data_IF_022248855144
#
_entry.id   IF_022248855144
#
_cell.length_a   1.000
_cell.length_b   1.000
_cell.length_c   1.000
_cell.angle_alpha   90.00
_cell.angle_beta   90.00
_cell.angle_gamma   90.00
#
_symmetry.space_group_name_H-M   'P 1'
#
loop_
_entity.id
_entity.type
_entity.pdbx_description
1 polymer ?
#
# COMPACT_ATOMS: atom_id res chain seq x y z
N UNK A 1 -58.35 35.97 -30.81
CA UNK A 1 -58.62 35.60 -32.65
C UNK A 1 -58.09 34.42 -32.54
N UNK A 2 -58.58 33.43 -32.69
CA UNK A 2 -58.64 32.10 -33.32
C UNK A 2 -57.46 30.98 -32.68
N UNK A 3 -58.16 30.21 -32.23
CA UNK A 3 -58.73 28.75 -31.95
C UNK A 3 -58.18 28.06 -33.47
N UNK A 4 -57.56 27.03 -33.11
CA UNK A 4 -57.86 25.54 -33.31
C UNK A 4 -56.96 24.25 -32.33
N UNK A 5 -57.38 24.03 -31.58
CA UNK A 5 -58.25 23.09 -32.07
C UNK A 5 -57.77 21.39 -32.64
N UNK A 6 -57.54 20.48 -31.93
CA UNK A 6 -57.54 19.07 -32.46
C UNK A 6 -56.14 18.15 -32.80
N UNK A 7 -56.03 17.17 -31.70
CA UNK A 7 -56.96 15.73 -31.43
C UNK A 7 -55.60 14.81 -31.25
N UNK A 8 -56.02 14.03 -29.92
CA UNK A 8 -56.18 12.91 -29.62
C UNK A 8 -55.34 11.86 -30.88
N UNK A 9 -54.41 11.43 -30.30
CA UNK A 9 -54.24 9.75 -30.64
C UNK A 9 -53.86 9.34 -29.46
N UNK A 10 -54.59 8.02 -28.95
CA UNK A 10 -53.77 6.68 -28.00
C UNK A 10 -53.52 6.29 -28.58
N UNK A 11 -52.17 5.65 -28.50
CA UNK A 11 -52.27 4.12 -29.44
C UNK A 11 -50.89 3.42 -28.22
N UNK A 12 -51.65 2.90 -27.11
CA UNK A 12 -51.63 1.28 -26.99
C UNK A 12 -50.00 0.53 -27.33
N UNK A 13 -49.53 0.13 -26.54
CA UNK A 13 -49.38 -0.98 -25.82
C UNK A 13 -48.17 -2.07 -26.60
N UNK A 14 -47.07 -1.82 -26.43
CA UNK A 14 -46.59 -3.38 -26.30
C UNK A 14 -45.25 -3.51 -25.13
N UNK A 15 -45.63 -4.22 -23.85
CA UNK A 15 -44.92 -4.98 -22.87
C UNK A 15 -44.10 -5.48 -23.91
N UNK A 16 -42.84 -5.69 -23.69
CA UNK A 16 -41.72 -6.29 -24.21
C UNK A 16 -41.07 -6.61 -23.10
N UNK A 17 -41.15 -7.87 -22.12
CA UNK A 17 -40.86 -7.91 -21.05
C UNK A 17 -39.16 -8.80 -21.98
N UNK A 18 -38.18 -8.06 -21.84
CA UNK A 18 -36.73 -8.89 -22.16
C UNK A 18 -35.95 -8.98 -20.41
N UNK A 19 -36.34 -10.47 -19.87
CA UNK A 19 -35.10 -10.83 -18.90
C UNK A 19 -34.36 -11.34 -20.20
N UNK A 20 -32.98 -10.28 -19.74
CA UNK A 20 -31.71 -10.33 -20.34
C UNK A 20 -30.92 -10.28 -19.23
N UNK A 21 -30.80 -11.12 -18.39
CA UNK A 21 -30.11 -11.41 -17.19
C UNK A 21 -28.30 -12.01 -17.56
N UNK A 22 -28.36 -11.03 -17.53
CA UNK A 22 -26.45 -11.15 -17.93
C UNK A 22 -25.84 -10.28 -17.15
N UNK A 23 -25.89 -10.22 -16.04
CA UNK A 23 -24.90 -9.88 -14.28
C UNK A 23 -23.76 -10.06 -14.61
N UNK A 24 -22.86 -10.15 -15.93
CA UNK A 24 -21.28 -9.83 -15.93
C UNK A 24 -21.21 -8.72 -15.08
N UNK A 25 -20.86 -9.24 -13.47
CA UNK A 25 -21.19 -8.67 -12.14
C UNK A 25 -18.94 -8.76 -12.23
N UNK A 26 -18.64 -8.23 -13.03
CA UNK A 26 -17.51 -7.68 -12.80
C UNK A 26 -17.55 -6.58 -11.36
N UNK A 27 -17.10 -7.25 -10.59
CA UNK A 27 -16.70 -7.18 -8.89
C UNK A 27 -15.67 -5.80 -9.71
N UNK A 28 -16.02 -4.48 -9.53
CA UNK A 28 -14.96 -3.32 -9.61
C UNK A 28 -14.46 -3.74 -7.86
N UNK A 29 -13.12 -3.84 -8.23
CA UNK A 29 -12.69 -4.08 -6.80
C UNK A 29 -12.89 -2.31 -5.82
N UNK A 30 -13.74 -2.73 -5.00
CA UNK A 30 -14.18 -1.80 -3.89
C UNK A 30 -12.98 -1.28 -3.51
N UNK A 31 -12.26 -0.34 -3.65
CA UNK A 31 -11.59 0.88 -2.87
C UNK A 31 -11.61 0.42 -1.54
N UNK A 32 -10.45 -0.32 -0.65
CA UNK A 32 -10.57 -0.60 0.66
C UNK A 32 -9.55 0.13 1.13
N UNK A 33 -9.76 0.88 2.51
CA UNK A 33 -8.97 1.59 3.56
C UNK A 33 -7.80 0.63 3.53
N UNK A 34 -6.49 0.96 3.75
CA UNK A 34 -5.43 -0.16 4.25
C UNK A 34 -5.12 -0.06 5.53
N UNK A 35 -5.27 -0.64 6.64
CA UNK A 35 -4.89 0.03 7.86
C UNK A 35 -3.32 -1.10 8.07
N UNK A 36 -2.30 -0.22 9.02
CA UNK A 36 -1.29 -0.53 8.75
C UNK A 36 -0.53 -0.51 10.04
N UNK A 37 -0.13 -1.29 10.99
CA UNK A 37 0.73 -1.46 12.16
C UNK A 37 2.14 -1.81 12.36
N UNK A 38 2.70 -1.43 13.03
CA UNK A 38 4.30 -1.45 12.83
C UNK A 38 4.88 -0.80 14.16
N UNK A 39 6.38 -1.44 14.01
CA UNK A 39 7.56 -0.49 14.68
C UNK A 39 8.47 0.23 14.12
N UNK A 40 9.24 0.91 14.49
CA UNK A 40 10.08 1.81 13.59
C UNK A 40 11.54 1.77 14.28
N UNK A 41 12.41 1.28 14.28
CA UNK A 41 13.72 1.27 14.03
C UNK A 41 14.72 1.61 12.97
N UNK A 42 16.12 2.04 14.07
CA UNK A 42 16.79 2.73 13.23
C UNK A 42 18.39 1.95 13.84
N UNK A 43 18.93 1.05 12.64
CA UNK A 43 20.03 0.48 13.17
C UNK A 43 19.84 -0.77 14.65
N UNK A 44 18.89 -0.94 14.30
CA UNK A 44 18.08 -1.98 15.50
C UNK A 44 18.08 -1.07 17.07
N UNK A 45 18.08 0.26 16.61
CA UNK A 45 17.56 1.05 18.20
C UNK A 45 16.28 1.14 17.57
N UNK A 46 15.54 1.24 18.94
CA UNK A 46 13.96 1.63 18.39
C UNK A 46 13.50 3.17 18.49
N UNK A 47 13.13 3.81 17.53
CA UNK A 47 12.77 4.72 17.40
C UNK A 47 11.77 5.27 18.09
N UNK A 48 11.45 6.26 18.86
CA UNK A 48 10.57 6.69 20.05
C UNK A 48 9.98 7.86 20.05
N UNK A 49 10.19 8.31 18.92
CA UNK A 49 9.51 9.52 18.03
C UNK A 49 10.07 10.02 16.57
N UNK A 50 8.79 10.84 15.92
CA UNK A 50 8.77 10.96 14.90
C UNK A 50 7.69 10.80 14.14
N UNK A 51 7.49 11.56 12.73
CA UNK A 51 6.50 11.32 11.93
C UNK A 51 6.66 10.72 10.75
N UNK A 52 5.48 9.77 10.58
CA UNK A 52 5.43 9.00 9.24
C UNK A 52 4.45 9.74 8.40
N UNK A 53 5.21 9.59 7.46
CA UNK A 53 4.15 10.23 6.19
C UNK A 53 3.69 9.24 4.98
N UNK A 54 2.90 8.41 4.99
CA UNK A 54 2.25 7.81 3.60
C UNK A 54 1.88 8.33 2.14
N UNK A 55 3.03 8.22 1.62
CA UNK A 55 3.19 8.92 0.18
C UNK A 55 3.06 7.91 -0.92
N UNK A 56 1.59 7.88 -1.78
CA UNK A 56 1.09 7.51 -2.79
C UNK A 56 2.58 7.06 -4.17
N UNK A 57 1.83 6.75 -5.58
CA UNK A 57 2.49 6.66 -6.18
C UNK A 57 3.08 7.82 -7.03
N UNK A 58 2.18 9.11 -6.61
CA UNK A 58 2.16 9.92 -7.21
C UNK A 58 2.98 11.13 -6.44
N UNK A 59 3.62 10.14 -5.13
CA UNK A 59 4.20 11.64 -4.44
C UNK A 59 3.79 12.18 -3.24
N UNK A 60 2.16 12.28 -3.13
CA UNK A 60 1.36 12.91 -2.96
C UNK A 60 1.36 12.15 -1.20
N UNK A 61 1.31 12.74 -0.20
CA UNK A 61 0.95 12.56 0.99
C UNK A 61 -0.39 12.63 1.29
N UNK A 62 -0.69 10.73 1.37
CA UNK A 62 -2.33 10.62 1.79
C UNK A 62 -2.85 10.53 2.98
N UNK A 63 -2.01 9.99 4.35
CA UNK A 63 -1.67 9.95 5.28
C UNK A 63 -0.83 10.19 6.31
N UNK A 64 -0.67 10.17 7.86
CA UNK A 64 0.04 11.12 8.45
C UNK A 64 -0.39 10.27 9.78
N UNK A 65 1.00 9.81 10.55
CA UNK A 65 0.44 9.68 11.88
C UNK A 65 1.78 9.72 12.97
N UNK A 66 2.14 9.59 14.30
CA UNK A 66 3.09 9.81 15.00
C UNK A 66 3.97 8.48 15.38
N UNK A 67 4.87 8.63 15.26
CA UNK A 67 5.93 7.22 16.49
C UNK A 67 5.45 7.42 17.57
N UNK A 68 4.76 6.20 18.24
CA UNK A 68 4.71 6.09 19.84
C UNK A 68 6.04 6.03 20.35
N UNK A 69 5.89 6.28 22.23
CA UNK A 69 7.28 6.19 22.61
C UNK A 69 7.55 4.81 23.22
N UNK A 70 6.83 3.94 22.57
CA UNK A 70 7.05 2.41 22.62
C UNK A 70 7.21 1.64 20.99
N UNK A 71 8.11 3.22 19.99
CA UNK A 71 7.95 2.63 18.95
C UNK A 71 7.35 2.43 18.31
N UNK A 72 6.64 2.32 18.24
CA UNK A 72 4.96 1.97 17.56
C UNK A 72 4.15 2.75 16.54
N UNK A 73 3.72 1.92 15.58
CA UNK A 73 3.09 3.15 14.80
C UNK A 73 1.27 2.02 14.39
N UNK A 74 0.55 3.31 14.18
CA UNK A 74 -0.73 2.60 13.14
C UNK A 74 -1.11 3.66 12.36
N UNK A 75 -1.53 3.53 11.60
CA UNK A 75 -1.76 4.60 9.88
C UNK A 75 -2.62 3.71 9.41
N UNK A 76 -3.56 4.48 8.93
CA UNK A 76 -4.81 4.16 7.98
C UNK A 76 -4.47 4.71 6.57
N UNK A 77 -4.11 4.15 5.36
CA UNK A 77 -4.12 4.69 4.58
C UNK A 77 -5.78 4.64 3.48
N UNK A 78 -6.51 5.74 3.06
CA UNK A 78 -7.22 6.28 2.18
C UNK A 78 -7.79 4.99 1.36
N UNK A 79 -8.64 4.86 1.10
CA UNK A 79 -9.32 4.08 -0.06
C UNK A 79 -8.91 4.96 -1.88
N UNK A 80 -8.88 5.90 -1.77
CA UNK A 80 -8.18 7.04 -2.69
C UNK A 80 -7.16 6.79 -3.02
N UNK A 81 -5.91 6.14 -2.40
CA UNK A 81 -4.84 6.52 -2.42
C UNK A 81 -4.20 5.42 -3.98
N UNK A 82 -2.97 5.89 -4.43
CA UNK A 82 -2.92 5.11 -5.37
C UNK A 82 -1.31 4.58 -4.80
N UNK A 83 -1.84 3.13 -5.31
CA UNK A 83 -0.13 2.23 -4.43
C UNK A 83 0.84 1.93 -6.11
N UNK A 84 1.78 1.69 -5.47
CA UNK A 84 2.17 1.72 -4.14
C UNK A 84 2.52 2.65 -3.59
N UNK A 85 2.40 2.65 -1.85
CA UNK A 85 2.39 3.72 -1.27
C UNK A 85 4.15 3.42 -0.15
N UNK A 86 4.73 4.77 0.15
CA UNK A 86 6.11 4.33 0.76
C UNK A 86 5.37 5.35 1.99
N UNK A 87 5.65 4.64 2.93
CA UNK A 87 5.79 5.11 4.50
C UNK A 87 7.30 5.77 4.89
N UNK A 88 7.39 6.69 5.01
CA UNK A 88 8.53 7.07 5.34
C UNK A 88 8.27 8.21 6.91
N UNK A 89 9.67 7.81 7.33
CA UNK A 89 10.14 8.43 8.91
C UNK A 89 11.22 8.71 8.74
N UNK A 90 11.24 10.18 8.92
CA UNK A 90 12.83 11.47 9.38
C UNK A 90 13.51 10.82 10.95
N UNK A 91 14.57 10.20 11.11
CA UNK A 91 15.03 10.14 12.13
C UNK A 91 16.15 10.61 12.40
N UNK A 92 16.02 11.83 13.09
CA UNK A 92 17.43 12.83 12.97
C UNK A 92 18.09 12.75 11.86
N UNK A 93 18.85 12.42 10.96
CA UNK A 93 19.42 12.37 9.67
C UNK A 93 19.24 11.53 8.81
N UNK A 94 18.77 10.85 9.57
CA UNK A 94 18.16 9.35 8.28
C UNK A 94 16.60 9.23 8.37
N UNK A 95 16.39 8.99 6.61
CA UNK A 95 14.94 8.82 6.61
C UNK A 95 14.84 7.39 6.33
N UNK A 96 13.91 6.74 6.89
CA UNK A 96 13.61 5.20 7.18
C UNK A 96 12.51 4.98 5.97
N UNK A 97 12.84 4.01 4.98
CA UNK A 97 11.30 3.62 4.44
C UNK A 97 10.99 2.32 4.12
N UNK A 98 9.41 2.12 4.26
CA UNK A 98 8.86 0.82 3.65
C UNK A 98 7.50 1.27 2.62
N UNK A 99 7.18 -0.09 2.26
CA UNK A 99 6.40 -0.23 1.49
C UNK A 99 5.08 -0.38 1.43
N UNK A 100 3.91 -0.21 1.25
CA UNK A 100 2.48 -0.94 1.17
C UNK A 100 2.00 -0.77 -0.14
N UNK A 101 2.06 -2.15 -0.64
CA UNK A 101 2.04 -2.71 -2.36
C UNK A 101 0.49 -2.87 -2.33
N UNK A 102 -0.40 -3.09 -1.59
CA UNK A 102 -1.66 -3.57 -1.47
C UNK A 102 -2.41 -2.89 -1.02
N UNK A 103 -4.02 -2.43 -0.73
CA UNK A 103 -5.01 -2.20 -0.03
C UNK A 103 -5.73 -2.39 0.90
N UNK A 104 -4.80 -3.50 1.85
CA UNK A 104 -4.97 -4.75 3.09
C UNK A 104 -4.47 -4.35 4.14
N UNK A 105 -5.37 -4.34 4.94
CA UNK A 105 -4.49 -4.50 6.61
C UNK A 105 -3.20 -4.99 6.45
N UNK A 106 -2.23 -5.01 7.56
CA UNK A 106 -0.62 -5.60 6.84
C UNK A 106 0.23 -4.93 8.32
N UNK A 107 0.88 -5.62 9.15
CA UNK A 107 2.06 -5.56 9.34
C UNK A 107 3.28 -5.25 9.03
N UNK A 108 3.70 -4.02 9.33
CA UNK A 108 4.89 -3.70 7.89
C UNK A 108 5.97 -2.55 9.16
N UNK A 109 6.82 -3.43 9.61
CA UNK A 109 8.10 -2.23 10.13
C UNK A 109 8.82 -1.63 9.21
N UNK A 110 8.87 -0.28 9.24
CA UNK A 110 9.80 0.91 8.92
C UNK A 110 11.14 0.50 9.71
N UNK A 111 12.51 0.18 8.85
CA UNK A 111 14.15 0.27 9.56
C UNK A 111 14.51 0.15 8.64
N UNK A 112 16.14 0.31 8.87
CA UNK A 112 17.29 0.36 7.99
C UNK A 112 17.03 -0.72 6.78
N UNK A 113 16.56 -1.72 7.37
CA UNK A 113 16.73 -3.02 6.81
C UNK A 113 15.18 -2.95 5.40
N UNK A 114 14.39 -2.58 5.69
CA UNK A 114 12.95 -2.08 4.78
C UNK A 114 13.51 -1.08 3.79
N UNK A 115 14.06 0.04 4.02
CA UNK A 115 14.86 1.07 3.52
C UNK A 115 15.18 0.54 2.53
N UNK A 116 16.27 -0.29 2.86
CA UNK A 116 17.66 -0.90 1.47
C UNK A 116 17.00 -1.62 0.69
N UNK A 117 15.59 -2.34 1.40
CA UNK A 117 14.92 -3.25 0.43
C UNK A 117 13.81 -2.26 -0.68
N UNK A 118 13.50 -1.37 -0.33
CA UNK A 118 12.96 -0.10 -0.86
C UNK A 118 14.14 0.61 -2.35
N UNK A 119 15.14 1.06 -1.57
CA UNK A 119 16.35 1.59 -2.21
C UNK A 119 16.49 0.56 -3.16
N UNK A 120 17.09 -0.77 -2.90
CA UNK A 120 17.62 -1.64 -3.88
C UNK A 120 16.33 -2.15 -4.69
N UNK A 121 14.49 -2.07 -4.93
CA UNK A 121 13.86 -2.42 -5.67
C UNK A 121 13.65 -0.81 -6.52
N UNK A 122 14.21 0.37 -5.93
CA UNK A 122 14.34 1.34 -7.12
C UNK A 122 15.64 1.30 -8.07
N UNK A 123 16.45 0.64 -7.35
CA UNK A 123 17.47 0.92 -8.57
C UNK A 123 17.72 -0.35 -9.68
N UNK A 124 16.78 -0.98 -9.27
CA UNK A 124 16.28 -2.50 -10.44
C UNK A 124 15.08 -2.10 -11.04
N UNK A 125 14.23 -1.44 -11.06
CA UNK A 125 13.31 -0.41 -11.89
C UNK A 125 12.31 -0.35 -11.42
N UNK A 126 12.40 0.30 -9.97
CA UNK A 126 11.23 0.97 -9.29
C UNK A 126 10.55 0.44 -8.53
N UNK A 127 9.41 0.29 -7.90
CA UNK A 127 8.66 -0.29 -6.38
C UNK A 127 7.89 -0.90 -7.27
N UNK A 128 7.83 -2.36 -7.57
CA UNK A 128 6.96 -3.32 -7.99
C UNK A 128 6.56 -4.29 -6.62
N UNK A 129 5.58 -5.11 -7.06
CA UNK A 129 5.57 -6.56 -6.25
C UNK A 129 7.30 -7.09 -6.58
N UNK A 130 7.09 -7.48 -7.75
CA UNK A 130 7.94 -8.16 -8.65
C UNK A 130 9.91 -7.15 -7.77
N UNK A 131 9.82 -6.56 -7.93
CA UNK A 131 11.27 -6.10 -7.86
C UNK A 131 11.64 -6.09 -5.98
N UNK A 132 10.39 -5.43 -5.47
CA UNK A 132 10.71 -5.81 -3.94
C UNK A 132 10.84 -6.95 -3.54
N UNK A 133 9.86 -8.09 -3.37
CA UNK A 133 10.50 -9.21 -3.53
C UNK A 133 11.96 -9.87 -3.99
N UNK A 134 12.29 -9.25 -5.34
CA UNK A 134 14.27 -9.72 -5.89
C UNK A 134 15.13 -8.94 -4.56
N UNK A 135 14.40 -7.32 -4.48
CA UNK A 135 15.16 -6.77 -3.59
C UNK A 135 15.45 -7.27 -2.03
N UNK A 136 14.44 -7.32 -1.69
CA UNK A 136 13.98 -8.34 -0.11
C UNK A 136 15.49 -9.00 -0.23
N UNK A 137 15.44 -10.39 -1.12
CA UNK A 137 16.05 -11.57 -1.12
C UNK A 137 17.81 -11.10 -1.56
N UNK A 138 17.92 -9.89 -2.34
CA UNK A 138 19.01 -9.26 -2.26
C UNK A 138 19.61 -8.46 -1.60
N UNK A 139 19.10 -7.73 -0.57
CA UNK A 139 19.18 -7.19 0.72
C UNK A 139 19.55 -8.37 2.09
N UNK A 140 19.33 -9.14 2.01
CA UNK A 140 19.09 -10.53 3.23
C UNK A 140 20.33 -11.25 2.64
N UNK A 141 21.15 -11.44 1.31
CA UNK A 141 22.22 -12.06 1.17
C UNK A 141 23.17 -10.73 1.24
N UNK A 142 22.83 -9.68 1.17
CA UNK A 142 24.14 -8.87 1.29
C UNK A 142 24.33 -8.77 3.23
N UNK A 143 23.14 -9.01 3.75
CA UNK A 143 23.26 -8.63 5.05
C UNK A 143 24.38 -9.41 5.85
N UNK A 144 23.88 -10.99 5.36
CA UNK A 144 25.02 -11.68 5.63
C UNK A 144 25.84 -12.07 5.29
N UNK A 145 26.79 -11.04 4.39
CA UNK A 145 27.62 -11.34 3.88
C UNK A 145 28.70 -10.28 4.58
N UNK A 146 27.84 -9.12 4.90
CA UNK A 146 28.50 -8.51 5.69
C UNK A 146 28.69 -8.54 7.47
N UNK A 147 27.66 -9.30 8.26
CA UNK A 147 28.33 -9.67 9.37
C UNK A 147 28.88 -11.23 9.56
N UNK A 148 29.85 -12.00 8.40
CA UNK A 148 30.64 -12.60 8.73
C UNK A 148 29.82 -13.78 10.25
N UNK A 149 28.83 -13.50 10.43
CA UNK A 149 28.13 -13.93 11.23
C UNK A 149 27.00 -14.27 11.63
N UNK A 150 26.03 -15.10 11.23
CA UNK A 150 25.18 -15.52 11.12
C UNK A 150 24.33 -15.18 12.38
N UNK A 151 23.67 -14.07 12.34
CA UNK A 151 22.99 -13.41 13.64
C UNK A 151 21.99 -12.77 12.99
N UNK A 152 20.73 -13.80 13.16
CA UNK A 152 19.65 -12.68 12.55
C UNK A 152 18.91 -11.89 13.17
N UNK A 153 19.83 -10.58 14.20
CA UNK A 153 19.13 -9.77 15.20
C UNK A 153 18.78 -8.51 14.31
N UNK A 154 17.54 -8.33 14.13
CA UNK A 154 17.58 -7.02 13.54
C UNK A 154 16.17 -7.35 12.79
N UNK A 155 15.67 -8.06 12.23
CA UNK A 155 14.61 -8.16 11.14
C UNK A 155 13.93 -9.29 12.06
N UNK A 156 12.72 -9.06 12.51
CA UNK A 156 11.82 -9.79 13.50
C UNK A 156 10.70 -10.46 12.71
N UNK A 157 11.01 -9.86 11.41
CA UNK A 157 9.68 -10.83 10.24
C UNK A 157 10.95 -11.27 8.87
N UNK A 158 10.04 -12.27 8.23
CA UNK A 158 10.39 -12.59 6.87
C UNK A 158 10.43 -11.73 5.93
N UNK A 159 11.21 -11.33 5.55
CA UNK A 159 10.91 -9.66 4.28
C UNK A 159 10.65 -10.37 3.43
N UNK A 160 10.44 -11.87 3.05
CA UNK A 160 10.08 -12.32 1.64
C UNK A 160 8.45 -12.57 1.96
N UNK A 161 8.07 -12.60 3.60
CA UNK A 161 6.56 -13.00 3.56
C UNK A 161 5.94 -11.56 3.47
N UNK A 162 6.75 -10.21 3.96
CA UNK A 162 6.47 -8.99 3.49
C UNK A 162 5.73 -8.50 2.75
N UNK A 163 6.42 -9.01 1.65
CA UNK A 163 6.87 -8.50 -0.06
C UNK A 163 6.81 -9.52 -1.23
N UNK A 164 6.98 -11.01 -0.42
CA UNK A 164 6.55 -11.90 -1.48
C UNK A 164 5.86 -13.20 -1.21
N UNK A 165 5.02 -13.17 -0.53
CA UNK A 165 4.17 -14.19 -0.10
C UNK A 165 2.95 -14.94 -1.18
N UNK A 166 3.79 -15.53 -1.73
CA UNK A 166 2.91 -16.23 -3.12
C UNK A 166 2.57 -17.36 -2.48
N UNK A 167 1.26 -17.79 -1.90
CA UNK A 167 0.88 -18.83 -2.02
C UNK A 167 -1.16 -19.10 -2.60
#
# INVERSE_FOLDING_TARGET
MNYSKYLITASVLLLLVGCGENSDNKSQPVASTAHIEGVVTDRDEPVTQGKILAKDETGQTVATTDVSKDSKFAITIPASAHYPVVLEVTTGESVLEAVVLDPMPAQLDISTMSSLVVQSARDIGGISKTNMAQAAINAIRQNKKASGKSTSAGFKGDPTKQYGGWH
#
